data_IF_280558992212
#
_entry.id   IF_280558992212
#
_cell.length_a   1.000
_cell.length_b   1.000
_cell.length_c   1.000
_cell.angle_alpha   90.00
_cell.angle_beta   90.00
_cell.angle_gamma   90.00
#
_symmetry.space_group_name_H-M   'P 1'
#
loop_
_entity.id
_entity.type
_entity.pdbx_description
1 polymer ?
#
# COMPACT_ATOMS: atom_id res chain seq x y z
N UNK A 1 -12.52 11.79 -3.83
CA UNK A 1 -11.17 11.81 -2.79
C UNK A 1 -10.24 12.73 -3.58
N UNK A 2 -9.62 11.96 -4.93
CA UNK A 2 -8.70 12.35 -5.75
C UNK A 2 -8.32 14.17 -6.08
N UNK A 3 -9.88 13.91 -6.42
CA UNK A 3 -10.06 15.03 -7.47
C UNK A 3 -9.91 16.63 -6.04
N UNK A 4 -10.43 16.23 -4.99
CA UNK A 4 -10.55 17.39 -3.94
C UNK A 4 -8.77 17.44 -3.51
N UNK A 5 -8.03 16.50 -3.17
CA UNK A 5 -6.70 16.80 -2.58
C UNK A 5 -6.29 17.38 -3.78
N UNK A 6 -6.67 17.40 -5.01
CA UNK A 6 -5.75 18.29 -6.41
C UNK A 6 -6.17 19.54 -6.39
N UNK A 7 -7.42 19.11 -5.69
CA UNK A 7 -8.33 20.92 -5.48
C UNK A 7 -7.58 21.72 -4.90
N UNK A 8 -6.90 21.22 -3.59
CA UNK A 8 -6.53 21.53 -2.16
C UNK A 8 -4.70 21.68 -2.67
N UNK A 9 -3.94 21.51 -3.43
CA UNK A 9 -2.57 21.60 -3.55
C UNK A 9 -3.14 22.46 -4.70
N UNK A 10 -3.57 22.73 -5.84
CA UNK A 10 -3.86 24.19 -6.65
C UNK A 10 -3.91 25.12 -5.68
N UNK A 11 -4.58 25.14 -4.47
CA UNK A 11 -4.83 26.42 -3.75
C UNK A 11 -3.57 26.84 -2.73
N UNK A 12 -3.05 25.14 -2.41
CA UNK A 12 -1.46 25.65 -1.59
C UNK A 12 -0.37 26.13 -2.82
N UNK A 13 -0.34 25.66 -3.84
CA UNK A 13 0.61 26.56 -4.60
C UNK A 13 0.00 27.72 -4.62
N UNK A 14 -1.01 28.05 -4.43
CA UNK A 14 -1.34 29.49 -5.12
C UNK A 14 -1.27 30.64 -3.97
N UNK A 15 -1.60 30.02 -2.56
CA UNK A 15 -0.61 31.02 -1.52
C UNK A 15 0.88 30.80 -1.78
N UNK A 16 1.39 29.43 -1.49
CA UNK A 16 2.97 29.47 -2.08
C UNK A 16 3.61 31.16 -2.78
N UNK A 17 2.85 30.65 -3.86
CA UNK A 17 3.07 31.87 -4.76
C UNK A 17 2.94 33.73 -3.76
N UNK A 18 1.90 33.35 -3.08
CA UNK A 18 1.86 35.15 -2.91
C UNK A 18 2.56 35.36 -1.41
N UNK A 19 2.95 33.89 -0.28
CA UNK A 19 3.50 33.62 0.64
C UNK A 19 5.16 33.73 0.74
N UNK A 20 5.95 33.90 -0.19
CA UNK A 20 7.30 33.36 -0.86
C UNK A 20 8.03 32.89 0.24
N UNK A 21 7.92 31.51 0.40
CA UNK A 21 8.76 31.07 1.10
C UNK A 21 8.10 30.45 2.85
N UNK A 22 7.24 30.70 3.20
CA UNK A 22 6.43 30.25 4.38
C UNK A 22 6.77 28.69 4.41
N UNK A 23 7.83 28.19 5.59
CA UNK A 23 8.28 26.79 6.07
C UNK A 23 6.58 26.03 6.02
N UNK A 24 5.40 26.59 6.22
CA UNK A 24 4.40 25.72 6.98
C UNK A 24 3.68 25.16 5.59
N UNK A 25 3.98 26.50 4.97
CA UNK A 25 2.60 26.42 3.36
C UNK A 25 3.65 25.45 2.39
N UNK A 26 4.72 25.59 2.62
CA UNK A 26 5.53 23.85 2.03
C UNK A 26 5.72 22.72 2.44
N UNK A 27 5.70 22.67 4.36
CA UNK A 27 5.27 21.43 4.72
C UNK A 27 4.11 20.90 3.78
N UNK A 28 3.20 22.11 4.03
CA UNK A 28 1.15 21.23 3.86
C UNK A 28 1.12 21.11 2.55
N UNK A 29 1.75 21.87 1.42
CA UNK A 29 1.81 21.14 0.03
C UNK A 29 2.72 19.79 0.08
N UNK A 30 3.72 19.45 0.65
CA UNK A 30 4.37 17.72 0.74
C UNK A 30 3.76 17.17 1.16
N UNK A 31 2.78 17.29 2.22
CA UNK A 31 2.11 16.41 2.65
C UNK A 31 1.14 16.19 1.82
N UNK A 32 0.14 17.11 0.70
CA UNK A 32 -0.63 17.19 0.17
C UNK A 32 -0.14 16.05 -1.11
N UNK A 33 0.97 16.38 -1.91
CA UNK A 33 1.40 15.48 -2.59
C UNK A 33 2.24 13.84 -2.40
N UNK A 34 2.12 13.92 -1.02
CA UNK A 34 2.99 12.34 -0.87
C UNK A 34 0.81 11.51 -0.59
N UNK A 35 0.35 12.43 -0.22
CA UNK A 35 -1.27 11.92 -0.26
C UNK A 35 -2.02 11.27 -1.75
N UNK A 36 -2.08 12.57 -2.54
CA UNK A 36 -2.03 11.77 -4.15
C UNK A 36 -1.25 10.66 -4.47
N UNK A 37 -0.15 11.04 -4.19
CA UNK A 37 0.96 9.83 -4.81
C UNK A 37 0.48 8.59 -3.95
N UNK A 38 0.36 8.75 -2.82
CA UNK A 38 -0.51 7.01 -2.33
C UNK A 38 -1.53 6.72 -2.94
N UNK A 39 -2.41 7.71 -3.02
CA UNK A 39 -4.02 7.34 -3.69
C UNK A 39 -3.72 7.11 -5.39
N UNK A 40 -2.66 7.59 -5.83
CA UNK A 40 -2.65 7.53 -7.51
C UNK A 40 -2.26 6.06 -7.45
N UNK A 41 -1.10 5.96 -6.61
CA UNK A 41 -0.30 4.19 -6.69
C UNK A 41 -0.98 3.16 -5.82
N UNK A 42 -2.30 3.35 -4.83
CA UNK A 42 -3.21 2.15 -4.73
C UNK A 42 -4.41 2.22 -5.91
N UNK A 43 -4.33 3.23 -6.80
CA UNK A 43 -5.60 2.97 -8.02
C UNK A 43 -4.75 2.32 -9.24
N UNK A 44 -3.64 2.69 -9.07
CA UNK A 44 -2.92 1.76 -10.32
C UNK A 44 -2.66 0.35 -9.71
N UNK A 45 -2.37 -0.13 -8.39
CA UNK A 45 -2.49 -1.55 -8.27
C UNK A 45 -3.72 -2.18 -7.66
N UNK A 46 -4.79 -1.39 -7.68
CA UNK A 46 -6.04 -2.00 -7.69
C UNK A 46 -6.14 -1.96 -5.54
N UNK A 47 -5.71 -1.36 -4.88
CA UNK A 47 -5.74 -1.63 -3.84
C UNK A 47 -6.75 -0.80 -2.92
N UNK A 48 -7.19 -1.63 -1.99
CA UNK A 48 -8.48 -1.00 -1.07
C UNK A 48 -7.94 -0.34 -0.27
N UNK A 49 -8.27 1.04 0.04
CA UNK A 49 -7.89 1.95 1.22
C UNK A 49 -7.90 1.18 2.76
N UNK A 50 -8.52 -0.32 2.72
CA UNK A 50 -8.46 -0.84 3.84
C UNK A 50 -7.38 -2.11 3.49
N UNK A 51 -6.54 -1.73 2.67
CA UNK A 51 -5.77 -2.72 2.79
C UNK A 51 -4.65 -2.88 3.64
N UNK A 52 -4.27 -3.84 4.33
CA UNK A 52 -2.62 -3.56 5.66
C UNK A 52 -1.15 -4.31 4.51
N UNK A 53 -0.60 -3.21 4.03
CA UNK A 53 0.77 -3.35 3.94
C UNK A 53 1.59 -3.59 4.54
N UNK A 54 2.19 -4.50 5.05
CA UNK A 54 3.80 -5.57 5.76
C UNK A 54 4.76 -5.04 4.62
N UNK A 55 5.88 -4.38 5.08
CA UNK A 55 7.32 -4.37 4.71
C UNK A 55 7.92 -5.62 5.43
N UNK A 56 8.42 -6.44 4.66
CA UNK A 56 9.65 -7.58 5.18
C UNK A 56 10.50 -7.21 5.66
N UNK A 57 10.68 -7.34 6.69
CA UNK A 57 11.97 -6.67 7.14
C UNK A 57 13.42 -6.85 6.19
N UNK A 58 14.31 -5.86 6.55
CA UNK A 58 15.26 -5.90 6.28
C UNK A 58 16.19 -6.93 6.45
N UNK A 59 17.40 -7.55 5.62
CA UNK A 59 18.10 -9.01 6.39
C UNK A 59 19.14 -7.88 7.01
N UNK A 60 18.96 -7.93 8.60
CA UNK A 60 20.13 -7.43 9.16
C UNK A 60 21.63 -8.08 9.05
N UNK A 61 21.66 -9.60 9.47
CA UNK A 61 22.97 -10.16 9.42
C UNK A 61 22.49 -11.63 8.46
N UNK A 62 21.38 -11.75 7.81
CA UNK A 62 20.81 -13.20 6.99
C UNK A 62 20.72 -13.04 5.62
N UNK A 63 20.95 -13.92 4.64
CA UNK A 63 20.82 -14.01 3.51
C UNK A 63 19.91 -15.00 3.30
N UNK A 64 18.57 -14.15 3.39
CA UNK A 64 17.25 -15.44 3.03
C UNK A 64 16.50 -14.93 2.48
N UNK A 65 15.62 -15.40 2.14
CA UNK A 65 13.87 -15.30 0.84
C UNK A 65 12.88 -15.73 1.99
N UNK A 66 11.52 -15.18 2.02
CA UNK A 66 10.60 -15.33 2.23
C UNK A 66 9.86 -16.28 1.37
N UNK A 67 9.12 -17.45 1.73
CA UNK A 67 7.91 -17.90 0.88
C UNK A 67 6.30 -17.65 1.46
N UNK A 68 5.40 -17.23 0.77
CA UNK A 68 4.19 -17.43 0.55
C UNK A 68 3.54 -18.30 1.11
N UNK A 69 2.68 -19.09 2.17
CA UNK A 69 2.03 -20.17 2.56
C UNK A 69 0.71 -19.47 2.45
N UNK A 70 -0.31 -20.33 1.64
CA UNK A 70 -1.81 -20.41 1.85
C UNK A 70 -1.84 -21.12 3.55
N UNK A 71 -3.09 -20.58 4.68
CA UNK A 71 -3.32 -20.63 5.64
C UNK A 71 -4.71 -20.46 5.79
N UNK A 72 -5.19 -21.84 6.70
CA UNK A 72 -6.41 -22.25 7.29
C UNK A 72 -7.17 -20.89 8.04
N UNK A 73 -8.32 -20.75 8.38
CA UNK A 73 -8.48 -19.56 10.03
C UNK A 73 -7.69 -20.09 11.29
N UNK A 74 -6.99 -21.14 11.48
CA UNK A 74 -6.62 -21.61 12.23
C UNK A 74 -4.65 -20.86 12.03
N UNK A 75 -4.50 -20.48 11.24
CA UNK A 75 -3.03 -20.34 10.66
C UNK A 75 -1.80 -21.28 10.36
N UNK A 76 -2.75 -22.83 10.13
CA UNK A 76 -2.40 -23.79 9.97
C UNK A 76 -2.40 -23.68 8.29
N UNK A 77 -0.88 -24.47 7.46
CA UNK A 77 -0.49 -24.02 5.82
C UNK A 77 -1.48 -25.12 5.50
N UNK A 78 -2.34 -25.14 4.38
CA UNK A 78 -3.54 -25.57 3.63
C UNK A 78 -2.94 -26.25 2.45
N UNK A 79 -1.66 -25.78 1.87
CA UNK A 79 -0.83 -26.57 1.04
C UNK A 79 0.42 -27.00 1.76
N UNK A 80 0.79 -28.44 0.85
CA UNK A 80 2.11 -28.77 1.04
C UNK A 80 3.03 -27.97 1.15
N UNK A 81 3.26 -26.96 -0.08
CA UNK A 81 4.39 -26.41 -0.43
C UNK A 81 4.00 -24.56 -0.34
N UNK A 82 5.09 -24.11 -0.94
CA UNK A 82 4.72 -22.68 -1.18
C UNK A 82 3.56 -22.00 -2.19
N UNK A 83 3.07 -20.62 -1.99
CA UNK A 83 1.82 -20.34 -3.29
C UNK A 83 2.89 -20.51 -4.95
N UNK A 84 1.96 -20.94 -5.54
CA UNK A 84 2.19 -20.79 -6.92
C UNK A 84 1.69 -19.81 -7.61
N UNK A 85 2.56 -19.02 -8.69
CA UNK A 85 1.81 -17.88 -9.48
C UNK A 85 2.55 -18.54 -10.56
N UNK A 86 1.59 -18.51 -11.48
CA UNK A 86 2.05 -19.42 -13.11
C UNK A 86 2.66 -20.31 -13.21
N UNK A 87 2.90 -21.28 -12.17
CA UNK A 87 3.79 -22.60 -12.22
C UNK A 87 4.78 -22.63 -11.79
N UNK A 88 5.48 -20.67 -10.98
CA UNK A 88 6.71 -20.67 -9.96
C UNK A 88 6.49 -20.28 -8.74
N UNK A 89 6.86 -20.76 -8.01
CA UNK A 89 7.38 -20.18 -6.31
C UNK A 89 7.01 -19.02 -6.38
N UNK A 90 6.02 -17.87 -5.56
CA UNK A 90 6.16 -16.98 -5.20
C UNK A 90 7.26 -16.87 -3.93
N UNK A 91 8.71 -16.25 -4.35
CA UNK A 91 9.71 -15.45 -3.63
C UNK A 91 9.57 -14.46 -3.45
N UNK A 92 9.79 -14.17 -2.08
CA UNK A 92 10.13 -12.59 -1.43
C UNK A 92 11.06 -12.42 -1.29
N UNK A 93 11.30 -11.31 -1.28
CA UNK A 93 12.94 -10.57 -1.16
C UNK A 93 12.60 -9.56 0.10
N UNK A 94 13.74 -9.56 1.25
CA UNK A 94 13.72 -8.53 2.27
C UNK A 94 14.03 -6.95 1.42
N UNK A 95 12.82 -6.41 2.28
CA UNK A 95 12.10 -5.23 1.72
C UNK A 95 11.16 -4.91 0.83
N UNK A 96 10.77 -6.66 0.03
CA UNK A 96 9.30 -6.60 -0.39
C UNK A 96 7.98 -6.22 0.16
N UNK A 97 7.57 -5.37 -0.68
CA UNK A 97 6.04 -4.90 0.40
C UNK A 97 4.87 -6.24 0.03
N UNK A 98 4.63 -6.76 1.18
CA UNK A 98 3.13 -7.53 0.95
C UNK A 98 2.27 -6.36 1.42
N UNK A 99 1.00 -7.08 -0.09
CA UNK A 99 -0.12 -5.84 0.28
C UNK A 99 -1.48 -6.80 0.27
N UNK A 100 -2.48 -6.90 1.30
CA UNK A 100 -2.89 -7.92 1.72
C UNK A 100 -4.38 -7.13 1.72
N UNK A 101 -5.50 -7.40 0.55
CA UNK A 101 -6.66 -7.83 1.12
C UNK A 101 -7.28 -7.32 2.01
N UNK A 102 -8.07 -6.72 2.45
CA UNK A 102 -8.96 -6.85 4.30
C UNK A 102 -9.67 -7.97 3.89
N UNK A 103 -9.51 -8.82 4.84
CA UNK A 103 -10.44 -9.91 5.00
C UNK A 103 -11.69 -9.31 4.57
N UNK A 104 -12.61 -10.29 3.64
CA UNK A 104 -14.33 -9.48 3.35
C UNK A 104 -14.90 -9.53 4.69
N UNK A 105 -15.32 -8.20 4.84
CA UNK A 105 -16.05 -8.12 6.30
C UNK A 105 -16.95 -9.67 5.80
N UNK A 106 -17.86 -9.88 6.65
CA UNK A 106 -19.26 -10.92 6.78
C UNK A 106 -19.88 -10.49 6.00
N UNK A 107 -20.23 -9.15 5.77
CA UNK A 107 -20.92 -8.14 5.40
C UNK A 107 -21.22 -7.89 3.56
N UNK A 108 -20.01 -8.58 3.06
CA UNK A 108 -19.43 -8.08 2.23
C UNK A 108 -19.72 -8.52 0.98
N UNK A 109 -20.35 -10.20 1.50
CA UNK A 109 -21.21 -11.35 0.67
C UNK A 109 -22.46 -11.17 0.63
N UNK A 110 -22.85 -10.38 -0.42
CA UNK A 110 -24.11 -10.39 -1.18
C UNK A 110 -24.48 -9.18 -2.38
N UNK A 111 -24.29 -9.25 -3.47
CA UNK A 111 -24.47 -8.73 -4.65
C UNK A 111 -23.45 -9.50 -5.76
N UNK A 112 -23.96 -10.73 -5.99
CA UNK A 112 -23.69 -11.03 -7.26
C UNK A 112 -23.96 -12.79 -7.37
#
# INVERSE_FOLDING_TARGET
MLSLLEEQRAQAVAVLRDTAGDPAALAWKAELDLAIARLQWCTQHAIDGRAVATVLPWPADAFGSFAVFECNDEGAPMAKGPLQMAGEPVVLMPGDLLVHRPRALPDDADNG
#
